data_IF_297258226299
#
_entry.id   IF_297258226299
#
_cell.length_a   1.000
_cell.length_b   1.000
_cell.length_c   1.000
_cell.angle_alpha   90.00
_cell.angle_beta   90.00
_cell.angle_gamma   90.00
#
_symmetry.space_group_name_H-M   'P 1'
#
loop_
_entity.id
_entity.type
_entity.pdbx_description
1 polymer ?
#
# COMPACT_ATOMS: atom_id res chain seq x y z
N UNK A 1 -7.40 -24.79 -0.15
CA UNK A 1 -7.04 -24.22 -1.27
C UNK A 1 -5.74 -24.50 -1.88
N UNK A 2 -5.89 -24.24 -3.14
CA UNK A 2 -4.57 -24.25 -3.60
C UNK A 2 -4.08 -22.80 -3.80
N UNK A 3 -2.78 -22.08 -3.73
CA UNK A 3 -1.80 -21.41 -3.54
C UNK A 3 -2.26 -20.57 -4.94
N UNK A 4 -2.44 -20.94 -5.64
CA UNK A 4 -2.42 -20.85 -7.70
C UNK A 4 -4.05 -20.71 -7.56
N UNK A 5 -4.83 -21.39 -7.17
CA UNK A 5 -6.13 -20.61 -7.14
C UNK A 5 -6.65 -19.51 -6.75
N UNK A 6 -5.73 -19.14 -5.45
CA UNK A 6 -6.00 -17.94 -4.85
C UNK A 6 -5.82 -16.97 -5.87
N UNK A 7 -4.65 -17.23 -6.34
CA UNK A 7 -3.89 -16.11 -7.14
C UNK A 7 -4.76 -15.74 -8.65
N UNK A 8 -4.93 -16.70 -8.80
CA UNK A 8 -6.21 -16.88 -10.21
C UNK A 8 -7.27 -16.32 -9.92
N UNK A 9 -7.98 -16.15 -8.98
CA UNK A 9 -9.12 -15.37 -8.42
C UNK A 9 -8.96 -14.18 -8.40
N UNK A 10 -7.28 -13.27 -8.28
CA UNK A 10 -7.51 -12.33 -7.91
C UNK A 10 -7.63 -11.31 -9.28
N UNK A 11 -6.54 -12.34 -9.93
CA UNK A 11 -6.88 -12.13 -11.67
C UNK A 11 -8.14 -12.10 -12.22
N UNK A 12 -8.88 -12.93 -11.92
CA UNK A 12 -10.17 -13.20 -12.55
C UNK A 12 -10.89 -12.23 -11.91
N UNK A 13 -11.14 -11.35 -11.07
CA UNK A 13 -12.00 -10.09 -10.55
C UNK A 13 -11.27 -9.06 -11.02
N UNK A 14 -10.17 -8.81 -11.32
CA UNK A 14 -9.51 -7.53 -11.42
C UNK A 14 -9.30 -7.91 -13.05
N UNK A 15 -10.31 -6.86 -13.76
CA UNK A 15 -10.59 -7.06 -15.44
C UNK A 15 -9.93 -6.11 -16.03
N UNK A 16 -9.24 -4.61 -14.96
CA UNK A 16 -8.30 -3.74 -15.05
C UNK A 16 -6.71 -4.05 -15.29
N UNK A 17 -6.34 -5.33 -14.84
CA UNK A 17 -5.17 -5.66 -14.61
C UNK A 17 -4.67 -6.51 -15.85
N UNK A 18 -3.52 -6.18 -16.35
CA UNK A 18 -3.00 -7.25 -17.59
C UNK A 18 -2.12 -8.28 -16.94
N UNK A 19 -2.66 -9.37 -17.50
CA UNK A 19 -1.60 -10.47 -16.46
C UNK A 19 -0.35 -10.65 -17.10
N UNK A 20 -0.42 -10.19 -18.13
CA UNK A 20 1.30 -10.17 -18.72
C UNK A 20 1.50 -9.21 -18.22
N UNK A 21 1.61 -7.79 -17.63
CA UNK A 21 2.29 -6.80 -17.19
C UNK A 21 2.32 -6.34 -15.56
N UNK A 22 1.55 -7.40 -15.30
CA UNK A 22 1.15 -7.12 -13.15
C UNK A 22 2.89 -7.76 -12.94
N UNK A 23 2.54 -7.14 -11.50
CA UNK A 23 3.58 -6.97 -10.31
C UNK A 23 2.77 -8.18 -9.46
N UNK A 24 1.33 -8.44 -9.67
CA UNK A 24 0.51 -9.47 -8.68
C UNK A 24 1.23 -11.11 -9.40
N UNK A 25 1.26 -11.58 -8.22
CA UNK A 25 2.36 -12.80 -8.31
C UNK A 25 2.59 -14.12 -7.28
N UNK A 26 2.83 -15.22 -7.43
CA UNK A 26 3.49 -15.80 -6.31
C UNK A 26 5.00 -15.67 -6.36
N UNK A 27 5.82 -14.95 -5.44
CA UNK A 27 6.84 -14.61 -5.75
C UNK A 27 7.65 -15.56 -5.05
N UNK A 28 7.41 -16.55 -4.54
CA UNK A 28 7.93 -17.60 -4.02
C UNK A 28 7.21 -18.66 -2.71
N UNK A 29 8.05 -19.69 -3.20
CA UNK A 29 6.84 -20.78 -2.69
C UNK A 29 6.45 -22.23 -3.76
N UNK A 30 5.94 -22.66 -3.19
CA UNK A 30 5.02 -24.22 -4.36
C UNK A 30 3.45 -23.42 -5.15
N UNK A 31 3.52 -23.31 -5.76
CA UNK A 31 1.69 -22.67 -6.34
C UNK A 31 0.23 -23.91 -5.83
N UNK A 32 1.14 -24.93 -5.75
CA UNK A 32 0.84 -26.28 -5.40
C UNK A 32 0.71 -26.67 -4.26
N UNK A 33 0.83 -26.26 -3.24
CA UNK A 33 0.72 -25.64 -1.68
C UNK A 33 -0.93 -25.41 -1.42
N UNK A 34 -1.30 -26.32 -0.49
CA UNK A 34 -2.81 -25.98 0.37
C UNK A 34 -3.02 -25.21 0.82
N UNK A 35 -3.47 -23.97 1.11
CA UNK A 35 -3.53 -23.06 2.14
C UNK A 35 -4.71 -22.94 2.73
N UNK A 36 -4.51 -23.12 4.10
CA UNK A 36 -5.60 -23.04 4.88
C UNK A 36 -5.02 -21.95 5.81
N UNK A 37 -4.09 -21.29 6.49
CA UNK A 37 -3.95 -19.99 6.92
C UNK A 37 -3.07 -19.14 6.35
N UNK A 38 -3.59 -17.52 6.01
CA UNK A 38 -2.70 -16.54 5.44
C UNK A 38 -2.72 -15.90 6.38
N UNK A 39 -1.54 -15.05 6.21
CA UNK A 39 -1.22 -14.14 7.09
C UNK A 39 -1.18 -12.61 5.91
N UNK A 40 -1.60 -11.68 5.67
CA UNK A 40 -1.99 -10.18 5.14
C UNK A 40 -0.98 -9.14 5.71
N UNK A 41 0.01 -8.48 5.17
CA UNK A 41 0.95 -7.62 5.27
C UNK A 41 1.02 -6.61 4.05
N UNK A 42 1.48 -5.26 4.51
CA UNK A 42 2.09 -4.18 3.42
C UNK A 42 3.23 -4.65 2.76
N UNK A 43 3.98 -5.27 3.33
CA UNK A 43 5.46 -5.71 3.03
C UNK A 43 6.17 -7.11 3.61
N UNK A 44 6.60 -7.79 2.71
CA UNK A 44 7.49 -9.22 3.11
C UNK A 44 8.70 -8.87 3.82
N UNK A 45 8.35 -8.47 5.01
CA UNK A 45 10.04 -8.17 5.43
C UNK A 45 10.18 -9.56 6.21
N UNK A 46 11.30 -9.21 7.06
CA UNK A 46 11.99 -10.64 7.78
C UNK A 46 11.39 -10.86 9.03
N UNK A 47 10.68 -9.47 9.52
CA UNK A 47 9.71 -10.05 10.37
C UNK A 47 8.73 -10.75 10.29
N UNK A 48 8.20 -10.01 9.17
CA UNK A 48 7.14 -10.90 8.49
C UNK A 48 6.76 -12.37 8.41
N UNK A 49 7.66 -12.60 7.70
CA UNK A 49 8.45 -13.99 7.32
C UNK A 49 8.48 -14.77 8.38
N UNK A 50 9.48 -14.44 9.38
CA UNK A 50 9.64 -15.48 11.02
C UNK A 50 8.13 -15.33 11.11
N UNK A 51 7.45 -14.45 11.13
CA UNK A 51 5.89 -14.38 12.06
C UNK A 51 5.20 -15.33 11.29
N UNK A 52 5.07 -15.28 9.83
CA UNK A 52 4.21 -16.12 9.62
C UNK A 52 4.64 -17.74 9.95
N UNK A 53 6.23 -17.86 9.78
CA UNK A 53 6.68 -19.41 9.93
C UNK A 53 6.28 -19.63 11.18
N UNK A 54 6.70 -19.08 12.29
CA UNK A 54 6.52 -19.10 13.42
C UNK A 54 5.16 -19.24 14.22
N UNK A 55 3.75 -19.09 13.66
CA UNK A 55 2.48 -18.81 13.50
C UNK A 55 1.87 -19.81 12.77
N UNK A 56 2.94 -20.62 12.17
CA UNK A 56 1.90 -21.57 10.84
C UNK A 56 1.24 -21.46 10.42
N UNK A 57 1.63 -19.88 9.27
CA UNK A 57 0.65 -20.14 8.25
C UNK A 57 1.31 -20.41 7.03
N UNK A 58 0.34 -20.87 6.22
CA UNK A 58 0.98 -21.74 4.98
C UNK A 58 1.36 -20.53 3.53
N UNK A 59 0.25 -19.13 4.31
CA UNK A 59 0.91 -17.92 2.82
C UNK A 59 1.07 -16.75 3.61
N UNK A 60 1.84 -16.11 3.23
CA UNK A 60 2.18 -14.66 3.41
C UNK A 60 1.78 -13.72 1.95
N UNK A 61 0.65 -12.91 2.22
CA UNK A 61 0.08 -12.14 0.95
C UNK A 61 0.69 -11.09 1.41
N UNK A 62 1.60 -10.33 0.25
CA UNK A 62 1.63 -8.57 0.47
C UNK A 62 1.43 -7.73 -0.87
N UNK A 63 1.20 -6.46 -0.62
CA UNK A 63 1.10 -5.49 -1.60
C UNK A 63 2.49 -5.14 -1.81
N UNK A 64 3.30 -4.61 -1.22
CA UNK A 64 4.96 -4.24 -1.71
C UNK A 64 5.74 -5.57 -2.08
N UNK A 65 6.86 -4.94 -2.96
CA UNK A 65 7.83 -6.40 -3.66
C UNK A 65 8.77 -6.75 -2.17
N UNK A 66 8.58 -8.60 -2.67
CA UNK A 66 9.67 -8.81 -1.65
C UNK A 66 11.20 -8.56 -1.80
N UNK A 67 11.18 -8.17 -2.96
CA UNK A 67 13.19 -8.19 -3.55
C UNK A 67 13.13 -6.42 -3.96
N UNK A 68 13.00 -5.50 -3.10
CA UNK A 68 13.46 -4.01 -3.17
C UNK A 68 13.28 -3.77 -5.15
N UNK A 69 13.00 -4.56 -5.94
CA UNK A 69 12.36 -3.84 -7.11
C UNK A 69 10.73 -3.71 -7.24
N UNK A 70 10.42 -2.95 -8.33
CA UNK A 70 9.41 -2.53 -9.06
C UNK A 70 8.33 -3.83 -9.22
N UNK A 71 9.43 -4.52 -10.19
CA UNK A 71 8.44 -5.82 -10.38
C UNK A 71 8.83 -7.52 -9.78
N UNK A 72 9.34 -7.28 -8.69
CA UNK A 72 9.56 -7.79 -7.68
C UNK A 72 10.38 -9.67 -7.84
N UNK A 73 10.80 -9.01 -9.13
CA UNK A 73 11.59 -10.06 -9.96
C UNK A 73 12.98 -10.84 -8.65
N UNK A 74 13.03 -12.22 -8.47
CA UNK A 74 13.71 -13.15 -8.21
C UNK A 74 14.51 -13.13 -8.83
N UNK A 75 14.88 -13.30 -10.29
CA UNK A 75 15.77 -13.51 -11.49
C UNK A 75 16.70 -12.22 -11.60
N UNK A 76 16.04 -11.11 -10.68
CA UNK A 76 16.89 -9.96 -11.55
C UNK A 76 18.10 -9.97 -9.73
N UNK A 77 17.68 -10.69 -8.63
CA UNK A 77 18.45 -11.01 -7.41
C UNK A 77 19.45 -11.76 -7.47
N UNK A 78 19.19 -12.97 -8.09
CA UNK A 78 19.81 -13.94 -8.43
C UNK A 78 20.95 -13.94 -9.68
N UNK A 79 20.78 -12.46 -10.77
CA UNK A 79 21.46 -12.65 -11.53
C UNK A 79 22.55 -11.01 -11.20
N UNK A 80 22.77 -10.35 -10.06
CA UNK A 80 23.16 -9.66 -9.79
C UNK A 80 24.68 -10.00 -9.39
N UNK A 81 25.47 -8.80 -9.00
CA UNK A 81 26.88 -9.36 -8.94
C UNK A 81 26.97 -10.22 -7.68
N UNK A 82 28.11 -10.90 -7.51
CA UNK A 82 28.21 -11.91 -6.35
C UNK A 82 28.70 -10.99 -5.20
N UNK A 83 28.83 -9.90 -5.08
CA UNK A 83 29.88 -8.62 -4.28
C UNK A 83 28.47 -7.74 -3.33
N UNK A 84 27.17 -7.88 -4.90
CA UNK A 84 26.03 -7.15 -4.24
C UNK A 84 25.22 -7.67 -2.77
N UNK A 85 25.01 -6.65 -1.87
CA UNK A 85 24.57 -6.97 -0.91
C UNK A 85 22.71 -7.26 -1.13
N UNK A 86 21.95 -6.28 -1.90
CA UNK A 86 20.86 -7.06 -2.38
C UNK A 86 20.70 -8.40 -2.85
N UNK A 87 21.49 -8.91 -3.72
CA UNK A 87 21.74 -9.82 -3.60
C UNK A 87 21.65 -11.05 -2.45
N UNK A 88 22.97 -10.96 -1.47
CA UNK A 88 22.90 -11.46 -0.58
C UNK A 88 21.90 -11.54 0.51
N UNK A 89 21.43 -10.39 1.07
CA UNK A 89 20.08 -10.35 1.53
C UNK A 89 18.95 -11.04 1.08
N UNK A 90 18.39 -10.85 -0.69
CA UNK A 90 17.43 -11.19 -1.39
C UNK A 90 18.20 -12.77 -1.14
N UNK A 91 19.10 -13.68 -1.62
CA UNK A 91 18.93 -14.85 -1.64
C UNK A 91 19.00 -15.36 0.05
N UNK A 92 19.25 -14.77 1.11
CA UNK A 92 19.03 -15.10 2.33
C UNK A 92 17.40 -15.51 2.39
N UNK A 93 15.94 -14.31 2.23
CA UNK A 93 15.22 -13.86 2.27
C UNK A 93 14.26 -15.63 1.59
N UNK A 94 14.57 -16.04 0.12
CA UNK A 94 14.30 -16.72 -0.76
C UNK A 94 14.82 -18.80 0.02
N UNK A 95 16.25 -18.70 0.82
CA UNK A 95 16.35 -19.78 1.82
C UNK A 95 14.94 -20.21 2.39
N UNK A 96 15.00 -18.67 3.44
CA UNK A 96 14.69 -19.04 4.67
C UNK A 96 13.01 -19.51 4.15
N UNK A 97 12.32 -18.88 3.14
CA UNK A 97 11.52 -19.04 2.42
C UNK A 97 11.15 -20.50 2.31
N UNK A 98 12.06 -20.81 1.15
CA UNK A 98 11.69 -22.33 0.38
C UNK A 98 12.28 -23.45 1.39
N UNK A 99 12.89 -22.98 2.85
CA UNK A 99 13.51 -24.16 4.22
C UNK A 99 11.52 -24.47 4.88
N UNK A 100 10.80 -23.27 4.53
CA UNK A 100 9.76 -23.09 5.78
C UNK A 100 8.69 -24.04 4.97
N UNK A 101 8.99 -23.79 3.96
CA UNK A 101 7.45 -24.04 3.02
C UNK A 101 6.04 -22.91 2.53
N UNK A 102 6.69 -22.09 3.23
CA UNK A 102 5.67 -20.53 3.01
C UNK A 102 5.39 -20.33 1.83
N UNK A 103 3.95 -19.88 1.18
CA UNK A 103 3.99 -19.18 -0.33
C UNK A 103 4.12 -17.39 0.26
N UNK A 104 4.40 -17.11 -0.56
CA UNK A 104 4.43 -15.51 -0.49
C UNK A 104 3.70 -15.19 -1.71
N UNK A 105 2.69 -14.97 -1.99
CA UNK A 105 1.93 -13.77 -2.92
C UNK A 105 1.91 -12.70 -2.63
N UNK A 106 2.07 -11.69 -3.67
CA UNK A 106 2.12 -10.48 -4.35
C UNK A 106 0.87 -10.42 -4.82
N UNK A 107 -0.35 -8.93 -4.44
CA UNK A 107 -1.40 -8.90 -4.61
C UNK A 107 -1.36 -7.19 -4.49
N UNK A 108 -1.10 -6.49 -5.72
CA UNK A 108 -0.35 -5.10 -5.62
C UNK A 108 -1.47 -4.54 -6.54
N UNK A 109 -1.77 -4.18 -7.47
CA UNK A 109 -2.49 -4.06 -9.32
C UNK A 109 -3.61 -4.48 -9.00
N UNK A 110 -4.19 -5.45 -8.62
CA UNK A 110 -5.65 -5.84 -8.57
C UNK A 110 -5.69 -4.78 -6.86
N UNK A 111 -5.42 -5.07 -5.72
CA UNK A 111 -6.00 -4.45 -4.63
C UNK A 111 -5.74 -2.65 -5.36
N UNK A 112 -4.97 -1.89 -6.11
CA UNK A 112 -5.11 -0.85 -6.02
C UNK A 112 -6.24 -0.08 -6.32
N UNK A 113 -6.38 -1.42 -7.46
CA UNK A 113 -8.19 -0.81 -8.65
C UNK A 113 -8.89 -1.59 -8.27
N UNK A 114 -9.22 -2.35 -6.99
CA UNK A 114 -10.45 -2.91 -6.35
C UNK A 114 -11.54 -2.17 -5.84
N UNK A 115 -12.68 -1.73 -6.55
CA UNK A 115 -13.86 -0.48 -6.51
C UNK A 115 -14.23 -1.12 -4.66
N UNK A 116 -14.81 0.35 -4.00
CA UNK A 116 -15.22 0.45 -3.05
C UNK A 116 -14.63 -0.43 -1.96
N UNK A 117 -13.47 -0.91 -1.97
CA UNK A 117 -12.70 -1.88 -0.84
C UNK A 117 -11.12 -1.19 -0.89
N UNK A 118 -10.50 -1.56 -2.03
CA UNK A 118 -9.19 -1.17 -2.42
C UNK A 118 -8.54 -0.42 -1.84
N UNK A 119 -7.27 -0.23 -1.87
CA UNK A 119 -6.54 0.81 -1.53
C UNK A 119 -7.07 1.83 -1.72
N UNK A 120 -7.28 3.32 -2.35
CA UNK A 120 -7.78 4.39 -2.28
C UNK A 120 -9.05 4.44 -1.48
N UNK A 121 -9.78 3.84 -1.81
CA UNK A 121 -11.16 3.52 -0.74
C UNK A 121 -11.20 3.15 0.69
N UNK A 122 -10.35 2.58 0.86
CA UNK A 122 -10.24 1.95 2.44
C UNK A 122 -9.23 3.31 3.03
N UNK A 123 -8.13 3.95 2.26
CA UNK A 123 -7.45 4.76 2.68
C UNK A 123 -8.79 6.25 3.01
N UNK A 124 -9.67 6.57 1.71
CA UNK A 124 -10.75 7.67 2.07
C UNK A 124 -11.25 7.38 3.31
N UNK A 125 -12.08 6.15 3.71
CA UNK A 125 -12.73 5.87 4.83
C UNK A 125 -11.89 5.90 6.14
N UNK A 126 -10.56 5.43 6.00
CA UNK A 126 -9.79 5.75 7.36
C UNK A 126 -9.46 6.80 7.36
N UNK A 127 -9.38 7.82 6.53
CA UNK A 127 -8.81 9.46 6.63
C UNK A 127 -10.61 10.09 7.52
N UNK A 128 -11.54 9.50 6.99
CA UNK A 128 -12.94 9.80 7.25
C UNK A 128 -13.35 11.10 5.95
N UNK A 129 -12.87 10.90 5.09
CA UNK A 129 -12.96 11.98 3.61
C UNK A 129 -14.48 11.34 3.35
N UNK A 130 -14.77 9.84 3.12
CA UNK A 130 -16.43 9.39 2.50
C UNK A 130 -15.86 8.03 1.94
N UNK A 131 -17.00 7.66 1.43
CA UNK A 131 -17.19 6.16 0.93
C UNK A 131 -16.60 6.22 -0.90
N UNK A 132 -17.14 7.29 -1.14
CA UNK A 132 -17.05 7.65 -2.55
C UNK A 132 -16.39 8.81 -2.87
N UNK A 133 -15.59 8.42 -4.28
CA UNK A 133 -14.83 9.38 -4.10
C UNK A 133 -16.07 10.24 -5.50
N UNK A 134 -15.49 11.86 -5.28
CA UNK A 134 -16.55 12.63 -6.16
C UNK A 134 -16.17 12.57 -7.74
N UNK A 135 -14.80 12.33 -8.31
CA UNK A 135 -14.34 12.52 -8.95
C UNK A 135 -12.95 10.99 -8.85
N UNK A 136 -13.17 10.61 -9.82
CA UNK A 136 -11.41 9.44 -9.87
C UNK A 136 -10.56 10.06 -11.56
N UNK A 137 -9.00 10.00 -10.86
CA UNK A 137 -8.28 10.35 -12.62
C UNK A 137 -8.11 9.57 -13.08
N UNK A 138 -7.34 10.19 -13.91
CA UNK A 138 -6.83 9.21 -15.49
C UNK A 138 -6.55 7.24 -14.62
N UNK A 139 -6.41 7.59 -13.48
CA UNK A 139 -5.59 5.85 -13.22
C UNK A 139 -6.25 6.31 -12.13
N UNK A 140 -6.68 4.73 -11.63
CA UNK A 140 -8.06 3.56 -10.78
C UNK A 140 -7.70 4.79 -9.10
N UNK A 141 -6.41 5.06 -8.87
CA UNK A 141 -5.97 5.17 -7.45
C UNK A 141 -5.86 6.42 -7.31
N UNK A 142 -6.25 7.32 -8.61
CA UNK A 142 -6.07 8.89 -8.11
C UNK A 142 -7.56 9.46 -7.60
N UNK A 143 -8.12 10.17 -6.22
CA UNK A 143 -9.37 10.21 -5.93
C UNK A 143 -9.47 11.41 -5.59
N UNK A 144 -10.66 11.83 -5.71
CA UNK A 144 -10.98 13.25 -4.89
C UNK A 144 -12.34 12.69 -4.30
N UNK A 145 -11.93 13.92 -3.30
CA UNK A 145 -13.48 13.46 -2.07
C UNK A 145 -13.91 15.27 -1.90
N UNK A 146 -15.02 15.73 -1.81
CA UNK A 146 -15.68 16.60 -1.88
C UNK A 146 -16.07 16.23 -0.34
N UNK A 147 -15.69 17.40 0.88
CA UNK A 147 -16.34 17.24 2.49
C UNK A 147 -15.88 18.63 2.67
N UNK A 148 -17.08 18.89 3.99
CA UNK A 148 -17.28 19.89 5.25
C UNK A 148 -16.19 20.47 5.07
N UNK A 149 -16.18 22.22 4.55
CA UNK A 149 -15.15 22.79 4.51
C UNK A 149 -14.31 22.59 6.29
N UNK A 150 -13.29 22.75 5.87
CA UNK A 150 -12.69 22.98 7.39
C UNK A 150 -11.14 23.61 7.11
N UNK A 151 -10.00 24.21 8.11
CA UNK A 151 -8.84 24.79 8.02
C UNK A 151 -8.08 23.38 7.56
N UNK A 152 -6.80 23.74 6.82
CA UNK A 152 -5.66 22.92 6.65
C UNK A 152 -4.84 22.59 7.72
N UNK A 153 -4.62 23.19 8.94
CA UNK A 153 -4.40 22.32 10.09
C UNK A 153 -5.35 21.76 10.62
N UNK A 154 -6.69 21.69 10.61
CA UNK A 154 -7.67 21.13 11.15
C UNK A 154 -7.74 19.66 10.57
N UNK A 155 -7.32 19.65 9.28
CA UNK A 155 -7.80 18.66 8.29
C UNK A 155 -6.09 17.75 8.77
N UNK A 156 -5.15 18.23 8.48
CA UNK A 156 -3.92 18.11 9.24
C UNK A 156 -3.92 17.04 10.20
N UNK A 157 -4.57 18.07 11.57
CA UNK A 157 -4.71 17.43 13.00
C UNK A 157 -5.52 16.02 12.56
N UNK A 158 -6.43 16.17 12.02
CA UNK A 158 -7.42 14.60 11.91
C UNK A 158 -6.73 13.82 11.31
N UNK A 159 -5.90 13.87 10.30
CA UNK A 159 -5.33 12.79 9.68
C UNK A 159 -4.19 12.21 10.72
N UNK A 160 -3.32 13.39 11.59
CA UNK A 160 -2.00 12.49 12.05
C UNK A 160 -2.69 12.11 13.24
N UNK A 161 -3.82 12.06 13.80
CA UNK A 161 -4.85 11.31 15.14
C UNK A 161 -5.66 9.87 14.45
N UNK A 162 -6.06 9.92 13.46
CA UNK A 162 -5.86 8.84 12.48
C UNK A 162 -4.78 7.45 12.40
N UNK A 163 -3.88 8.47 11.56
CA UNK A 163 -2.69 7.73 11.54
C UNK A 163 -1.79 7.10 12.33
N UNK A 164 -2.27 7.91 13.59
CA UNK A 164 -1.43 7.75 15.00
C UNK A 164 -1.92 6.01 15.47
N UNK A 165 -2.88 5.78 15.17
CA UNK A 165 -3.47 4.65 15.28
C UNK A 165 -2.72 3.16 14.77
N UNK A 166 -2.16 3.63 13.52
CA UNK A 166 -1.20 2.47 12.63
C UNK A 166 0.29 2.97 12.73
N UNK A 167 0.70 3.53 13.65
CA UNK A 167 2.18 4.25 13.80
C UNK A 167 2.70 5.54 13.80
N UNK A 168 1.70 6.26 12.73
CA UNK A 168 2.81 7.60 12.67
C UNK A 168 1.27 8.81 13.27
N UNK A 169 2.03 9.30 14.11
CA UNK A 169 1.30 10.26 15.14
C UNK A 169 1.47 11.67 14.58
N UNK A 170 2.03 11.82 13.60
CA UNK A 170 2.53 13.35 12.65
C UNK A 170 2.15 12.99 11.52
N UNK A 171 2.14 14.41 10.81
CA UNK A 171 2.22 14.46 9.17
C UNK A 171 2.99 15.68 8.65
N UNK A 172 3.65 15.49 7.68
CA UNK A 172 4.33 16.82 7.06
C UNK A 172 3.01 17.72 6.24
N UNK A 173 2.92 19.13 6.57
CA UNK A 173 1.82 19.69 6.03
C UNK A 173 3.18 21.10 5.11
N UNK A 174 2.30 21.24 3.63
CA UNK A 174 3.14 21.79 3.25
C UNK A 174 1.88 22.93 3.26
N UNK A 175 2.06 24.63 3.00
CA UNK A 175 0.82 25.44 2.91
C UNK A 175 0.70 26.42 4.03
N UNK A 176 -0.47 27.60 3.65
CA UNK A 176 -1.08 27.91 4.98
C UNK A 176 -1.88 27.30 5.42
N UNK A 177 -1.76 26.63 7.33
CA UNK A 177 -2.79 26.21 7.68
C UNK A 177 -4.43 26.54 8.28
N UNK A 178 -4.45 27.95 8.09
CA UNK A 178 -5.58 28.54 8.28
C UNK A 178 -6.53 28.49 6.80
N UNK A 179 -5.76 28.32 6.05
CA UNK A 179 -6.30 28.02 4.50
C UNK A 179 -6.89 27.04 4.48
N UNK A 180 -8.58 27.15 4.50
CA UNK A 180 -10.09 26.47 4.19
C UNK A 180 -9.87 25.81 2.66
N UNK A 181 -10.26 24.24 3.00
CA UNK A 181 -9.78 23.47 2.08
C UNK A 181 -11.50 22.23 1.86
N UNK A 182 -11.68 22.07 0.68
CA UNK A 182 -13.14 21.03 0.83
C UNK A 182 -12.61 20.35 0.08
N UNK A 183 -12.16 20.29 -0.93
CA UNK A 183 -11.43 19.38 -2.29
C UNK A 183 -10.70 18.89 -1.67
N UNK A 184 -10.57 17.55 -1.53
CA UNK A 184 -9.23 16.62 -1.21
C UNK A 184 -8.90 15.64 -2.21
N UNK A 185 -7.71 15.91 -2.74
CA UNK A 185 -6.89 14.60 -3.65
C UNK A 185 -6.30 13.70 -2.85
N UNK A 186 -6.51 12.57 -3.31
CA UNK A 186 -5.43 11.61 -2.59
C UNK A 186 -5.14 10.76 -3.30
N UNK A 187 -4.11 10.13 -3.02
CA UNK A 187 -3.37 8.78 -3.81
C UNK A 187 -2.52 8.02 -2.64
N UNK A 188 -2.20 6.91 -3.13
CA UNK A 188 -1.19 6.32 -2.31
C UNK A 188 -0.09 6.18 -2.81
N UNK A 189 1.33 5.06 -2.06
CA UNK A 189 2.46 5.04 -2.86
C UNK A 189 2.79 6.08 -3.88
N UNK A 190 3.38 5.50 -5.12
CA UNK A 190 4.32 6.23 -6.08
C UNK A 190 3.12 6.70 -6.91
N UNK A 191 1.87 6.14 -6.97
CA UNK A 191 0.47 6.53 -7.36
C UNK A 191 0.42 8.25 -7.29
N UNK A 192 0.73 8.29 -6.06
CA UNK A 192 0.44 10.21 -6.22
C UNK A 192 0.83 11.31 -7.06
N UNK A 193 0.04 11.87 -7.31
CA UNK A 193 0.06 12.91 -8.19
C UNK A 193 -0.49 14.31 -7.92
N UNK A 194 0.24 15.05 -7.37
CA UNK A 194 -0.40 16.55 -6.76
C UNK A 194 -0.63 17.26 -8.24
N UNK A 195 -0.11 17.42 -9.35
CA UNK A 195 -0.46 18.17 -10.58
C UNK A 195 -1.91 17.51 -11.22
N UNK A 196 -1.81 16.32 -10.82
CA UNK A 196 -3.12 15.43 -11.73
C UNK A 196 -4.47 16.29 -10.54
N UNK A 197 -4.12 15.93 -9.05
CA UNK A 197 -5.24 16.36 -8.16
C UNK A 197 -5.60 18.01 -8.67
N UNK A 198 -4.57 19.05 -8.62
CA UNK A 198 -4.68 20.34 -9.01
C UNK A 198 -5.77 20.06 -10.48
N UNK A 199 -5.61 19.42 -11.32
CA UNK A 199 -5.96 19.51 -12.68
C UNK A 199 -7.54 19.04 -12.37
N UNK A 200 -7.87 18.05 -11.53
CA UNK A 200 -9.46 17.65 -11.02
C UNK A 200 -9.67 18.69 -10.26
N UNK A 201 -9.93 20.10 -9.86
CA UNK A 201 -9.76 20.87 -8.88
C UNK A 201 -10.26 20.37 -7.24
N UNK A 202 -8.62 20.31 -7.25
CA UNK A 202 -8.68 19.50 -5.90
C UNK A 202 -7.87 21.11 -5.44
N UNK A 203 -8.47 21.57 -4.01
CA UNK A 203 -8.09 23.08 -3.21
C UNK A 203 -6.37 22.20 -1.93
N UNK A 204 -6.54 20.98 -1.78
CA UNK A 204 -5.60 20.18 -1.14
C UNK A 204 -5.52 18.71 -1.49
N UNK A 205 -4.39 18.41 -1.12
CA UNK A 205 -3.85 16.89 -1.27
C UNK A 205 -3.34 16.20 -0.48
N UNK A 206 -3.50 14.66 -0.02
CA UNK A 206 -3.11 13.82 0.84
C UNK A 206 -2.46 12.98 0.01
N UNK A 207 -1.24 13.28 0.22
CA UNK A 207 0.17 12.23 -0.34
C UNK A 207 0.90 11.29 0.26
N UNK A 208 1.73 10.56 -0.25
CA UNK A 208 3.01 9.80 0.38
C UNK A 208 4.42 10.30 0.44
N UNK A 209 5.41 9.81 1.12
CA UNK A 209 6.31 10.22 0.57
C UNK A 209 7.15 9.52 -0.55
N UNK A 210 6.65 8.29 -1.27
CA UNK A 210 7.66 8.08 -2.06
C UNK A 210 6.51 8.40 -3.50
N UNK A 211 5.67 8.41 -3.73
CA UNK A 211 4.85 9.72 -4.63
C UNK A 211 4.97 10.97 -4.71
N UNK A 212 5.83 11.68 -3.66
CA UNK A 212 5.97 13.07 -3.68
C UNK A 212 7.05 13.76 -3.00
N UNK A 213 8.41 13.46 -4.85
CA UNK A 213 9.45 14.04 -3.61
C UNK A 213 10.07 15.57 -3.82
N UNK A 214 10.52 15.41 -2.58
CA UNK A 214 10.74 16.94 -1.98
C UNK A 214 11.31 17.89 -2.80
N UNK A 215 12.41 17.62 -3.29
CA UNK A 215 12.83 18.77 -4.27
C UNK A 215 12.06 19.33 -5.95
N UNK A 216 11.09 18.35 -6.06
CA UNK A 216 10.31 18.15 -7.43
C UNK A 216 8.67 18.98 -6.86
N UNK A 217 8.08 17.59 -6.52
CA UNK A 217 6.56 17.34 -6.18
C UNK A 217 6.18 18.69 -5.26
N UNK A 218 6.84 18.51 -4.17
CA UNK A 218 6.53 19.53 -3.01
C UNK A 218 6.97 20.90 -3.04
N UNK A 219 8.27 20.95 -3.96
CA UNK A 219 8.28 22.40 -3.96
C UNK A 219 7.60 23.04 -5.48
N UNK A 220 7.42 22.02 -6.07
CA UNK A 220 6.09 22.26 -7.36
C UNK A 220 5.11 22.76 -6.46
N UNK A 221 4.56 22.12 -5.88
CA UNK A 221 3.18 22.37 -4.54
C UNK A 221 3.79 23.82 -3.97
N UNK A 222 4.34 23.78 -3.65
CA UNK A 222 4.47 25.39 -2.48
C UNK A 222 4.58 26.60 -3.49
N UNK A 223 5.32 26.16 -4.46
CA UNK A 223 5.25 27.55 -5.63
C UNK A 223 3.88 27.71 -6.12
N UNK A 224 3.19 26.71 -6.70
CA UNK A 224 1.80 27.15 -7.15
C UNK A 224 0.98 27.50 -6.08
N UNK A 225 1.09 27.54 -4.58
CA UNK A 225 0.49 27.64 -3.58
C UNK A 225 -1.19 26.39 -3.16
N UNK A 226 -0.42 25.63 -3.80
CA UNK A 226 -0.89 24.21 -3.37
C UNK A 226 -0.81 23.54 -2.33
N UNK A 227 -1.91 23.22 -1.15
CA UNK A 227 -1.70 22.92 0.12
C UNK A 227 -1.43 21.55 0.01
N UNK A 228 -0.79 20.33 0.54
CA UNK A 228 -0.42 19.20 0.97
C UNK A 228 -0.26 18.63 2.41
N UNK A 229 -0.87 17.74 2.68
CA UNK A 229 -0.70 17.01 3.94
C UNK A 229 0.12 15.54 3.19
N UNK A 230 1.37 15.45 3.96
CA UNK A 230 2.30 14.29 3.42
C UNK A 230 2.60 13.10 4.63
N UNK A 231 1.99 11.84 4.26
CA UNK A 231 1.96 10.63 5.36
C UNK A 231 3.40 9.94 4.62
N UNK A 232 3.52 8.48 5.12
CA UNK A 232 4.54 7.51 4.91
C UNK A 232 3.70 6.66 4.02
N UNK A 233 4.22 6.23 3.02
CA UNK A 233 3.88 5.24 2.05
C UNK A 233 2.92 4.51 2.53
N UNK A 234 3.39 3.22 3.56
CA UNK A 234 3.06 1.92 3.87
C UNK A 234 1.82 2.48 5.02
N UNK A 235 1.77 3.75 5.80
CA UNK A 235 0.48 4.52 6.58
C UNK A 235 -0.43 4.68 5.17
N UNK A 236 -0.35 4.98 4.49
CA UNK A 236 -1.82 5.31 3.26
C UNK A 236 -2.20 3.85 3.02
N UNK A 237 -1.28 2.98 2.75
CA UNK A 237 -1.74 1.56 2.36
C UNK A 237 -2.18 0.10 3.47
N UNK A 238 -2.10 0.80 4.30
CA UNK A 238 -2.14 -0.21 5.78
C UNK A 238 -3.86 -0.48 6.26
N UNK A 239 -4.73 0.71 5.80
CA UNK A 239 -5.90 0.23 5.76
C UNK A 239 -6.52 -0.44 4.63
N UNK A 240 -5.83 -0.87 3.44
CA UNK A 240 -6.16 -1.47 2.33
C UNK A 240 -5.86 -2.80 2.61
N UNK A 241 -4.99 -3.15 3.31
CA UNK A 241 -4.56 -4.68 3.97
C UNK A 241 -5.81 -4.82 4.76
N UNK A 242 -6.23 -4.34 5.76
CA UNK A 242 -7.38 -4.87 7.14
C UNK A 242 -8.18 -5.33 5.70
N UNK A 243 -8.40 -4.31 4.52
CA UNK A 243 -9.53 -4.96 3.82
C UNK A 243 -9.33 -5.64 2.83
N UNK A 244 -8.49 -6.18 2.40
CA UNK A 244 -7.69 -7.45 1.86
C UNK A 244 -8.12 -9.12 2.86
N UNK A 245 -7.49 -8.53 3.75
CA UNK A 245 -7.94 -9.68 5.19
C UNK A 245 -9.37 -10.06 4.95
N UNK A 246 -10.23 -9.02 5.16
CA UNK A 246 -11.73 -8.96 5.27
C UNK A 246 -11.79 -10.01 3.57
N UNK A 247 -11.50 -9.69 2.49
CA UNK A 247 -11.72 -10.00 1.25
C UNK A 247 -11.41 -11.16 1.11
N UNK A 248 -10.21 -12.01 2.12
CA UNK A 248 -9.72 -13.31 1.83
C UNK A 248 -10.99 -13.75 2.77
N UNK A 249 -10.79 -13.54 3.83
CA UNK A 249 -12.29 -14.67 4.72
C UNK A 249 -13.21 -14.74 4.74
N UNK A 250 -13.72 -13.62 3.58
CA UNK A 250 -15.05 -13.73 3.00
C UNK A 250 -15.49 -14.33 1.71
N UNK A 251 -14.35 -14.47 0.80
CA UNK A 251 -14.15 -15.14 -0.38
C UNK A 251 -13.56 -16.54 -0.37
N UNK A 252 -13.06 -16.75 0.32
CA UNK A 252 -12.50 -18.49 0.45
C UNK A 252 -12.64 -19.02 1.32
N UNK A 253 -13.70 -20.12 0.89
CA UNK A 253 -14.49 -21.18 2.28
C UNK A 253 -12.94 -22.29 2.48
N UNK A 254 -12.41 -21.83 3.36
CA UNK A 254 -11.72 -23.09 4.16
C UNK A 254 -10.07 -22.17 4.47
N UNK A 255 -9.82 -21.14 3.82
CA UNK A 255 -9.21 -20.20 4.70
C UNK A 255 -9.16 -18.79 5.36
N UNK A 256 -8.32 -19.22 6.43
CA UNK A 256 -8.56 -18.25 7.12
C UNK A 256 -7.47 -17.16 7.08
N UNK A 257 -7.58 -15.66 7.19
CA UNK A 257 -6.70 -14.67 7.32
C UNK A 257 -6.55 -14.02 8.18
N UNK A 258 -5.54 -13.23 8.75
CA UNK A 258 -5.02 -12.33 9.56
C UNK A 258 -4.24 -11.50 9.14
N UNK A 259 -4.74 -10.37 9.44
CA UNK A 259 -3.52 -8.76 9.63
C UNK A 259 -2.53 -8.45 10.01
N UNK A 260 -1.75 -8.37 10.11
CA UNK A 260 -0.26 -8.09 10.79
C UNK A 260 0.12 -6.86 10.08
N UNK A 261 -0.29 -6.12 11.02
CA UNK A 261 0.12 -4.59 10.59
C UNK A 261 1.96 -4.30 10.51
N UNK A 262 2.34 -3.80 9.24
CA UNK A 262 3.59 -3.56 9.08
C UNK A 262 3.97 -2.42 10.23
N UNK A 263 2.89 -0.91 10.53
CA UNK A 263 3.59 -0.05 10.76
C UNK A 263 4.72 0.58 10.24
N UNK A 264 5.24 1.40 10.67
CA UNK A 264 5.96 2.62 10.34
C UNK A 264 7.71 1.78 10.25
N UNK A 265 8.27 1.69 9.13
CA UNK A 265 9.99 1.03 9.25
C UNK A 265 10.74 2.11 9.86
N UNK A 266 10.45 3.30 10.23
CA UNK A 266 10.91 4.40 11.27
C UNK A 266 10.35 4.85 12.55
N UNK A 267 10.88 5.29 13.65
CA UNK A 267 10.57 5.86 14.42
C UNK A 267 10.52 7.32 14.68
N UNK A 268 9.91 8.40 14.98
CA UNK A 268 10.37 9.41 14.61
C UNK A 268 10.94 10.00 16.80
N UNK A 269 11.81 11.32 16.11
CA UNK A 269 12.26 11.71 17.42
C UNK A 269 12.53 12.99 17.67
N UNK A 270 11.36 13.65 18.77
CA UNK A 270 11.72 15.03 18.85
C UNK A 270 12.63 15.77 19.49
N UNK A 271 12.72 17.44 19.44
CA UNK A 271 13.71 17.39 20.37
C UNK A 271 13.25 17.73 21.67
#
# INVERSE_FOLDING_TARGET
MKAIEIYQHFLSVADWVDPARTVDKITLGDPEAEVHRAVVTWISSFDALRYAVEHGYDMLITHEPTFWDNRNDLANIEQAPADSLKREVGLRKKRFVEESGLVVLRIHDAWDGMPEIGIPWAWARFLGLGTRPAAIGAVRYQHRYDIEPLTLDALASRIAARTAAIGEPVVQVIGDGERVVSKIGIGTGCGCDIETYVRMGCDASVVCDDGSCYCFNIQWAADNDHPVIRVNHGTSEEPGMVTLTQYVNDTFDGVTAEHLPHGCSFRLVGA
#
